data_IF_730850716666
#
_entry.id   IF_730850716666
#
_cell.length_a   1.000
_cell.length_b   1.000
_cell.length_c   1.000
_cell.angle_alpha   90.00
_cell.angle_beta   90.00
_cell.angle_gamma   90.00
#
_symmetry.space_group_name_H-M   'P 1'
#
loop_
_entity.id
_entity.type
_entity.pdbx_description
1 polymer ?
#
# COMPACT_ATOMS: atom_id res chain seq x y z
N UNK A 1 -59.27 -2.20 -16.53
CA UNK A 1 -58.60 -2.80 -17.88
C UNK A 1 -57.83 -1.15 -17.47
N UNK A 2 -56.57 -1.36 -16.72
CA UNK A 2 -55.61 -2.53 -16.51
C UNK A 2 -54.55 -1.38 -15.82
N UNK A 3 -54.28 -2.19 -14.56
CA UNK A 3 -52.85 -2.53 -14.00
C UNK A 3 -51.90 -1.24 -14.09
N UNK A 4 -50.84 -0.90 -12.62
CA UNK A 4 -50.60 -1.54 -11.68
C UNK A 4 -49.78 -0.72 -10.75
N UNK A 5 -49.56 -1.28 -9.05
CA UNK A 5 -48.61 -0.33 -7.97
C UNK A 5 -47.52 -0.61 -8.96
N UNK A 6 -46.45 -0.09 -7.87
CA UNK A 6 -45.68 1.10 -7.50
C UNK A 6 -44.34 0.64 -8.11
N UNK A 7 -43.37 1.80 -8.84
CA UNK A 7 -42.02 1.49 -8.61
C UNK A 7 -41.63 2.74 -7.53
N UNK A 8 -41.33 2.42 -6.61
CA UNK A 8 -40.62 1.30 -5.88
C UNK A 8 -39.13 1.88 -6.30
N UNK A 9 -38.30 2.57 -5.60
CA UNK A 9 -37.32 2.50 -4.73
C UNK A 9 -35.76 2.12 -5.87
N UNK A 10 -35.63 3.24 -6.44
CA UNK A 10 -33.83 3.03 -6.62
C UNK A 10 -33.39 4.24 -6.31
N UNK A 11 -33.54 4.54 -4.92
CA UNK A 11 -32.75 5.26 -4.11
C UNK A 11 -31.75 4.72 -5.08
N UNK A 12 -31.03 5.27 -5.57
CA UNK A 12 -29.47 5.01 -6.55
C UNK A 12 -28.27 4.66 -5.17
N UNK A 13 -28.40 3.60 -4.79
CA UNK A 13 -27.60 3.60 -3.48
C UNK A 13 -26.07 3.88 -3.70
N UNK A 14 -25.87 4.97 -3.33
CA UNK A 14 -24.44 5.80 -3.29
C UNK A 14 -23.94 5.04 -2.31
N UNK A 15 -23.62 3.27 -2.03
CA UNK A 15 -23.34 2.81 -1.35
C UNK A 15 -21.50 3.06 -1.82
N UNK A 16 -20.69 3.57 -0.70
CA UNK A 16 -19.08 3.52 -0.91
C UNK A 16 -18.41 3.71 -1.84
N UNK A 17 -18.71 4.94 -2.58
CA UNK A 17 -17.53 5.41 -3.68
C UNK A 17 -16.37 5.20 -3.08
N UNK A 18 -15.14 4.60 -3.29
CA UNK A 18 -14.22 4.63 -2.51
C UNK A 18 -13.35 5.79 -3.17
N UNK A 19 -12.82 7.08 -2.05
CA UNK A 19 -12.22 7.97 -2.12
C UNK A 19 -10.75 7.71 -2.41
N UNK A 20 -10.15 7.33 -3.65
CA UNK A 20 -9.14 6.74 -4.02
C UNK A 20 -8.66 7.47 -5.32
N UNK A 21 -7.31 7.73 -5.24
CA UNK A 21 -7.04 8.46 -6.48
C UNK A 21 -5.52 7.63 -6.87
N UNK A 22 -5.30 6.90 -8.32
CA UNK A 22 -4.41 6.09 -8.21
C UNK A 22 -3.82 6.68 -9.39
N UNK A 23 -2.68 6.89 -9.52
CA UNK A 23 -2.14 7.26 -10.87
C UNK A 23 -1.56 6.65 -12.13
N UNK A 24 -1.83 6.76 -13.30
CA UNK A 24 -2.07 5.82 -14.51
C UNK A 24 -0.99 5.22 -14.57
N UNK A 25 0.73 6.25 -14.21
CA UNK A 25 1.89 6.27 -15.16
C UNK A 25 2.60 6.31 -13.29
N UNK A 26 3.13 5.69 -12.78
CA UNK A 26 4.37 5.57 -11.43
C UNK A 26 5.42 6.02 -12.62
N UNK A 27 6.09 6.79 -11.75
CA UNK A 27 7.68 6.81 -12.04
C UNK A 27 8.03 5.58 -11.08
N UNK A 28 9.15 4.80 -12.11
CA UNK A 28 10.04 3.80 -11.31
C UNK A 28 10.65 4.06 -9.77
N UNK A 29 10.88 5.68 -9.65
CA UNK A 29 11.15 5.85 -8.46
C UNK A 29 10.20 6.54 -7.38
N UNK A 30 9.14 6.46 -7.50
CA UNK A 30 8.06 6.34 -6.85
C UNK A 30 7.55 5.47 -6.51
N UNK A 31 7.16 5.26 -4.81
CA UNK A 31 7.13 3.82 -4.54
C UNK A 31 5.63 3.66 -3.92
N UNK A 32 4.67 4.70 -4.54
CA UNK A 32 3.28 5.01 -3.64
C UNK A 32 2.39 4.99 -5.08
N UNK A 33 1.44 4.42 -5.37
CA UNK A 33 0.86 4.42 -6.49
C UNK A 33 -0.15 5.68 -6.77
N UNK A 34 -0.57 5.89 -5.09
CA UNK A 34 -1.37 7.33 -4.84
C UNK A 34 -2.00 7.12 -3.86
N UNK A 35 -2.92 7.80 -3.07
CA UNK A 35 -3.33 8.01 -1.99
C UNK A 35 -5.07 7.67 -1.85
N UNK A 36 -5.62 7.01 -0.93
CA UNK A 36 -6.86 6.31 -0.40
C UNK A 36 -7.27 6.89 1.04
N UNK A 37 -8.60 7.51 0.78
CA UNK A 37 -9.30 8.29 1.73
C UNK A 37 -10.50 7.18 2.13
N UNK A 38 -10.09 6.19 3.33
CA UNK A 38 -10.96 5.86 3.82
C UNK A 38 -12.05 6.58 4.95
N UNK A 39 -13.32 5.72 5.10
CA UNK A 39 -14.57 6.67 5.98
C UNK A 39 -14.26 6.43 7.05
N UNK A 40 -13.62 5.41 7.75
CA UNK A 40 -13.47 4.44 9.03
C UNK A 40 -12.37 3.94 8.94
N UNK A 41 -11.99 3.46 10.27
CA UNK A 41 -10.70 3.04 10.41
C UNK A 41 -10.99 1.25 10.38
N UNK A 42 -12.17 0.84 10.36
CA UNK A 42 -12.32 -0.74 10.23
C UNK A 42 -12.37 -0.87 8.60
N UNK A 43 -11.07 -1.73 8.22
CA UNK A 43 -10.34 -1.69 7.04
C UNK A 43 -11.50 -2.89 6.29
N UNK A 44 -12.10 -4.63 6.94
CA UNK A 44 -12.85 -5.26 6.55
C UNK A 44 -14.51 -3.99 5.47
N UNK A 45 -14.30 -2.97 6.68
CA UNK A 45 -15.75 -2.50 6.34
C UNK A 45 -15.41 -1.18 4.42
N UNK A 46 -13.80 -1.07 4.44
CA UNK A 46 -13.43 0.10 3.64
C UNK A 46 -12.88 -0.65 2.11
N UNK A 47 -12.40 -1.98 2.75
CA UNK A 47 -11.95 -2.59 1.32
C UNK A 47 -13.19 -3.46 0.43
N UNK A 48 -13.94 -3.94 0.84
CA UNK A 48 -15.10 -4.52 -0.34
C UNK A 48 -15.28 -3.00 -1.39
N UNK A 49 -15.39 -1.98 -1.45
CA UNK A 49 -15.56 -0.61 -2.06
C UNK A 49 -13.93 -0.58 -3.02
N UNK A 50 -12.98 0.04 -1.71
CA UNK A 50 -11.83 0.09 -2.59
C UNK A 50 -11.39 -1.27 -3.29
N UNK A 51 -11.39 -2.30 -3.65
CA UNK A 51 -11.17 -3.42 -4.51
C UNK A 51 -12.07 -3.71 -5.44
N UNK A 52 -13.25 -3.05 -5.54
CA UNK A 52 -14.47 -3.34 -6.46
C UNK A 52 -13.70 -1.88 -7.72
N UNK A 53 -13.37 -0.85 -7.03
CA UNK A 53 -13.01 0.64 -7.59
C UNK A 53 -11.72 0.06 -8.64
N UNK A 54 -10.70 -0.88 -7.87
CA UNK A 54 -9.35 -1.29 -8.34
C UNK A 54 -9.44 -2.60 -9.53
N UNK A 55 -10.27 -3.23 -9.33
CA UNK A 55 -10.45 -4.47 -10.26
C UNK A 55 -9.92 -4.28 -11.98
N UNK A 56 -10.61 -3.42 -12.50
CA UNK A 56 -9.86 -3.18 -14.15
C UNK A 56 -9.00 -3.19 -14.33
N UNK A 57 -8.00 -2.46 -12.83
CA UNK A 57 -6.28 -2.88 -12.88
C UNK A 57 -5.30 -3.52 -12.17
N UNK A 58 -5.90 -4.24 -11.59
CA UNK A 58 -5.42 -4.81 -10.25
C UNK A 58 -5.28 -6.51 -10.88
N UNK A 59 -6.73 -6.54 -11.35
CA UNK A 59 -7.55 -7.91 -11.18
C UNK A 59 -8.21 -8.82 -9.77
N UNK A 60 -7.68 -9.78 -9.96
CA UNK A 60 -8.22 -10.21 -8.52
C UNK A 60 -6.98 -9.87 -7.48
N UNK A 61 -7.59 -9.40 -6.27
CA UNK A 61 -6.42 -9.41 -5.50
C UNK A 61 -6.16 -10.59 -4.60
N UNK A 62 -5.12 -10.94 -3.97
CA UNK A 62 -4.58 -12.43 -3.30
C UNK A 62 -4.28 -11.60 -1.82
N UNK A 63 -3.70 -10.45 -1.53
CA UNK A 63 -2.94 -10.38 -0.41
C UNK A 63 -3.32 -8.82 -0.53
N UNK A 64 -3.50 -8.09 1.19
CA UNK A 64 -3.44 -6.66 1.09
C UNK A 64 -2.83 -6.61 2.29
N UNK A 65 -1.35 -5.92 2.38
CA UNK A 65 -0.62 -5.20 3.41
C UNK A 65 -1.27 -3.99 3.75
N UNK A 66 -1.35 -4.19 5.52
CA UNK A 66 -1.65 -2.22 5.64
C UNK A 66 -1.44 -2.26 7.00
N UNK A 67 -0.75 -1.14 6.80
CA UNK A 67 -0.45 -0.25 8.51
C UNK A 67 -1.15 -0.80 9.76
N UNK A 68 -0.73 -1.10 10.25
CA UNK A 68 -1.44 -1.77 12.07
C UNK A 68 -2.06 -0.93 12.41
N UNK A 69 -1.43 0.41 12.75
CA UNK A 69 -1.55 1.66 13.47
C UNK A 69 -2.66 2.11 13.13
N UNK A 70 -2.93 2.36 11.72
CA UNK A 70 -3.96 2.97 11.18
C UNK A 70 -5.54 2.35 11.09
N UNK A 71 -5.55 1.15 11.28
CA UNK A 71 -6.73 0.38 11.38
C UNK A 71 -7.01 -0.09 12.79
N UNK A 72 -8.78 -0.48 12.75
CA UNK A 72 -8.72 -1.30 13.97
C UNK A 72 -8.05 -2.92 13.89
N UNK A 73 -8.25 -4.15 14.60
CA UNK A 73 -7.87 -5.26 14.34
C UNK A 73 -8.50 -5.89 13.39
N UNK A 74 -8.17 -6.41 12.30
CA UNK A 74 -8.31 -6.90 10.71
C UNK A 74 -8.51 -8.39 10.91
N UNK A 75 -9.76 -8.71 10.53
CA UNK A 75 -9.54 -10.47 10.68
C UNK A 75 -8.10 -11.13 9.42
N UNK A 76 -7.26 -12.22 9.84
CA UNK A 76 -6.39 -12.63 9.09
C UNK A 76 -6.15 -12.98 7.76
N UNK A 77 -8.08 -13.09 7.20
CA UNK A 77 -8.24 -13.49 5.79
C UNK A 77 -9.88 -12.71 5.94
N UNK A 78 -10.63 -12.47 4.33
CA UNK A 78 -11.86 -12.07 4.25
C UNK A 78 -12.21 -12.54 2.72
N UNK A 79 -13.47 -12.80 2.64
CA UNK A 79 -13.85 -13.42 1.46
C UNK A 79 -14.67 -11.71 0.67
N UNK A 80 -13.84 -11.43 -0.26
CA UNK A 80 -14.64 -10.31 -0.65
C UNK A 80 -14.41 -10.52 -2.32
N UNK A 81 -16.31 -10.43 -2.81
CA UNK A 81 -16.83 -11.04 -4.20
C UNK A 81 -16.67 -12.53 -4.37
N UNK A 82 -16.54 -13.16 -3.61
CA UNK A 82 -16.47 -14.62 -3.66
C UNK A 82 -14.99 -14.62 -3.63
N UNK A 83 -14.33 -14.29 -3.71
CA UNK A 83 -12.65 -14.17 -3.50
C UNK A 83 -11.92 -14.37 -2.02
N UNK A 84 -11.26 -15.13 -2.01
CA UNK A 84 -10.08 -15.66 -0.68
C UNK A 84 -9.31 -14.11 -0.47
N UNK A 85 -9.37 -12.83 0.23
CA UNK A 85 -8.11 -12.38 0.48
C UNK A 85 -7.27 -12.29 1.62
N UNK A 86 -6.35 -12.70 1.65
CA UNK A 86 -5.45 -12.18 3.19
C UNK A 86 -4.80 -10.83 3.74
N UNK A 87 -5.17 -10.67 4.72
CA UNK A 87 -4.67 -8.97 5.37
C UNK A 87 -3.98 -9.53 5.82
N UNK A 88 -2.43 -9.08 6.04
CA UNK A 88 -1.41 -9.12 6.17
C UNK A 88 -1.11 -7.52 7.14
N UNK A 89 -1.05 -7.28 8.22
CA UNK A 89 -0.79 -6.03 9.08
C UNK A 89 0.41 -6.30 9.21
N UNK A 90 1.37 -5.10 8.86
CA UNK A 90 3.53 -4.45 8.98
C UNK A 90 2.64 -3.37 9.82
N UNK A 91 4.22 -3.19 10.84
CA UNK A 91 4.84 -1.89 10.86
C UNK A 91 5.54 -1.64 10.46
N UNK A 92 5.63 0.10 10.39
CA UNK A 92 6.51 1.11 9.34
C UNK A 92 6.60 2.25 10.06
N UNK A 93 8.07 3.02 9.92
CA UNK A 93 7.85 4.31 10.12
C UNK A 93 7.67 5.61 9.44
N UNK A 94 7.02 5.36 8.13
CA UNK A 94 6.22 6.11 7.18
C UNK A 94 4.95 6.23 7.69
N UNK A 95 4.08 7.36 7.25
CA UNK A 95 2.78 7.61 7.05
C UNK A 95 2.07 5.87 6.51
N UNK A 96 1.01 6.12 7.24
CA UNK A 96 -0.22 4.30 7.13
C UNK A 96 -0.08 4.52 5.21
N UNK A 97 0.30 3.36 4.78
CA UNK A 97 -0.01 2.44 3.55
C UNK A 97 -0.87 1.68 3.55
N UNK A 98 -1.29 1.16 2.03
CA UNK A 98 -2.12 0.07 2.08
C UNK A 98 -1.45 -0.71 0.39
N UNK A 99 -0.99 -2.07 0.88
CA UNK A 99 -0.76 -2.33 -0.21
C UNK A 99 -1.46 -3.58 -0.76
N UNK A 100 -1.71 -3.51 -1.69
CA UNK A 100 -2.74 -4.30 -2.48
C UNK A 100 -2.30 -5.39 -3.34
N UNK A 101 -2.49 -6.35 -3.45
CA UNK A 101 -1.32 -7.66 -4.37
C UNK A 101 -2.26 -8.23 -5.06
N UNK A 102 -2.12 -8.22 -6.50
CA UNK A 102 -2.76 -9.32 -7.14
C UNK A 102 -2.35 -10.95 -7.34
N UNK A 103 -3.44 -11.72 -7.60
CA UNK A 103 -2.68 -12.97 -7.95
C UNK A 103 -1.59 -13.13 -8.88
N UNK A 104 -1.77 -12.50 -10.04
CA UNK A 104 -0.32 -12.51 -11.41
C UNK A 104 0.97 -11.19 -10.53
N UNK A 105 0.63 -10.82 -9.40
CA UNK A 105 1.90 -10.07 -8.88
C UNK A 105 2.08 -8.92 -8.70
N UNK A 106 1.32 -8.36 -10.10
CA UNK A 106 0.87 -6.66 -9.99
C UNK A 106 0.60 -6.31 -8.42
N UNK A 107 1.09 -5.25 -8.18
CA UNK A 107 0.67 -4.54 -6.68
C UNK A 107 0.06 -3.11 -7.27
N UNK A 108 -0.81 -2.80 -6.09
CA UNK A 108 -0.52 -1.01 -6.07
C UNK A 108 -0.56 -0.68 -4.81
N UNK A 109 0.21 0.21 -3.92
CA UNK A 109 0.44 0.75 -2.99
C UNK A 109 0.26 2.82 -2.39
N UNK A 110 -0.83 2.47 -1.94
CA UNK A 110 -1.95 3.45 -1.49
C UNK A 110 -1.93 4.03 0.18
N UNK A 111 -1.18 5.54 -0.07
CA UNK A 111 -0.80 6.29 0.71
C UNK A 111 -2.74 6.05 1.90
N UNK A 112 -2.99 5.84 2.80
CA UNK A 112 -3.71 6.49 3.81
C UNK A 112 -3.96 7.74 4.31
N UNK A 113 -4.86 8.42 4.14
CA UNK A 113 -5.38 9.60 5.06
C UNK A 113 -6.14 9.25 5.93
N UNK A 114 -5.88 9.62 6.89
CA UNK A 114 -6.72 9.30 8.33
C UNK A 114 -8.08 9.70 8.36
N UNK A 115 -9.17 8.71 8.47
CA UNK A 115 -10.27 9.34 8.42
C UNK A 115 -10.26 10.17 9.90
N UNK A 116 -11.45 11.17 9.86
CA UNK A 116 -11.80 12.69 10.54
C UNK A 116 -11.03 13.72 10.17
N UNK A 117 -10.03 13.68 9.44
CA UNK A 117 -8.95 15.32 8.88
C UNK A 117 -10.65 16.04 8.33
N UNK A 118 -10.46 17.20 8.17
CA UNK A 118 -10.90 17.83 7.59
C UNK A 118 -10.99 17.80 5.94
N UNK A 119 -12.49 17.53 5.00
CA UNK A 119 -12.34 17.48 3.53
C UNK A 119 -11.65 18.42 2.56
N UNK A 120 -11.15 19.55 3.29
CA UNK A 120 -9.83 19.95 2.34
C UNK A 120 -8.60 19.40 2.93
N UNK A 121 -8.55 19.02 4.33
CA UNK A 121 -7.23 18.60 4.03
C UNK A 121 -7.02 17.20 3.39
N UNK A 122 -8.31 16.44 3.57
CA UNK A 122 -8.25 15.38 2.91
C UNK A 122 -8.16 15.36 1.17
N UNK A 123 -8.70 16.45 0.50
CA UNK A 123 -8.87 16.71 -0.75
C UNK A 123 -7.39 17.35 -1.45
N UNK A 124 -6.66 17.85 -0.06
CA UNK A 124 -5.37 18.51 -0.80
C UNK A 124 -3.85 17.12 -0.65
N UNK A 125 -4.41 16.35 0.42
CA UNK A 125 -3.36 15.28 0.30
C UNK A 125 -3.74 14.37 -0.80
N UNK A 126 -5.12 13.98 -1.03
CA UNK A 126 -5.24 13.31 -2.41
C UNK A 126 -4.68 14.04 -3.86
N UNK A 127 -4.76 15.49 -4.07
CA UNK A 127 -4.28 15.94 -4.85
C UNK A 127 -2.88 16.07 -4.70
N UNK A 128 -2.06 16.52 -3.56
CA UNK A 128 -0.50 16.04 -3.50
C UNK A 128 -0.06 14.78 -3.62
N UNK A 129 -0.48 14.14 -3.51
CA UNK A 129 -0.39 12.51 -4.31
C UNK A 129 -0.64 12.38 -5.47
N UNK A 130 -1.25 13.00 -6.11
CA UNK A 130 -1.28 13.21 -8.01
C UNK A 130 -0.24 14.63 -8.49
N UNK A 131 0.43 15.51 -7.30
CA UNK A 131 1.16 16.33 -8.09
C UNK A 131 2.53 16.17 -7.21
N UNK A 132 2.97 15.51 -6.83
CA UNK A 132 4.63 15.01 -6.11
C UNK A 132 5.39 14.24 -7.81
N UNK A 133 4.70 14.50 -9.02
CA UNK A 133 4.54 14.24 -10.16
C UNK A 133 5.64 15.16 -11.03
N UNK A 134 7.06 16.01 -10.40
CA UNK A 134 7.98 16.74 -11.11
C UNK A 134 8.93 16.94 -10.34
N UNK A 135 9.73 16.16 -10.65
CA UNK A 135 11.19 16.59 -11.02
C UNK A 135 12.39 15.39 -10.54
N UNK A 136 12.39 14.21 -11.22
CA UNK A 136 13.77 13.32 -11.31
C UNK A 136 13.80 13.15 -13.10
N UNK A 137 14.90 12.81 -13.56
CA UNK A 137 14.93 12.36 -14.86
C UNK A 137 14.58 10.62 -14.81
N UNK A 138 14.13 10.14 -15.96
CA UNK A 138 13.44 8.91 -15.88
C UNK A 138 14.27 8.15 -15.88
N UNK A 139 14.57 6.75 -14.70
CA UNK A 139 14.79 5.45 -15.02
C UNK A 139 14.11 4.50 -14.88
N UNK A 140 14.38 3.57 -16.77
CA UNK A 140 13.64 3.00 -17.05
C UNK A 140 12.42 2.07 -16.80
N UNK A 141 11.12 2.26 -17.37
CA UNK A 141 9.86 1.58 -16.90
C UNK A 141 9.53 0.87 -17.17
N UNK A 142 10.67 -0.58 -17.15
CA UNK A 142 11.01 -1.95 -17.19
C UNK A 142 10.54 -2.40 -16.28
N UNK A 143 9.27 -3.35 -15.89
CA UNK A 143 9.02 -4.73 -15.15
C UNK A 143 9.85 -4.52 -13.48
N UNK A 144 9.16 -3.96 -12.78
CA UNK A 144 9.45 -4.86 -11.78
C UNK A 144 9.15 -6.35 -11.34
N UNK A 145 10.79 -6.63 -11.73
CA UNK A 145 11.42 -7.66 -11.72
C UNK A 145 10.79 -8.26 -9.79
N UNK A 146 9.76 -8.74 -9.39
CA UNK A 146 9.19 -8.74 -8.04
C UNK A 146 10.32 -10.08 -7.97
N UNK A 147 11.62 -9.26 -6.92
CA UNK A 147 12.44 -10.25 -6.52
C UNK A 147 11.65 -11.24 -6.07
N UNK A 148 12.37 -12.56 -6.18
CA UNK A 148 12.07 -13.81 -5.93
C UNK A 148 12.46 -14.20 -4.35
N UNK A 149 13.27 -13.00 -3.54
CA UNK A 149 13.81 -13.36 -2.13
C UNK A 149 13.81 -12.41 -1.59
N UNK A 150 13.62 -12.12 -0.19
CA UNK A 150 14.02 -11.40 0.50
C UNK A 150 15.77 -10.49 0.17
N UNK A 151 16.81 -11.87 0.09
CA UNK A 151 17.97 -11.83 -0.30
C UNK A 151 18.52 -10.92 -1.37
N UNK A 152 17.39 -11.12 -2.55
CA UNK A 152 17.48 -10.15 -3.95
C UNK A 152 16.84 -8.73 -3.58
N UNK A 153 15.72 -8.86 -2.37
CA UNK A 153 15.04 -7.77 -2.51
C UNK A 153 16.44 -6.48 -1.35
N UNK A 154 17.06 -6.79 -0.98
CA UNK A 154 18.09 -6.19 -0.40
C UNK A 154 19.64 -6.00 -1.13
N UNK A 155 19.94 -6.73 -1.99
CA UNK A 155 20.27 -6.28 -3.58
C UNK A 155 20.38 -5.44 -3.91
N UNK A 156 18.67 -5.77 -4.86
CA UNK A 156 18.21 -4.86 -5.49
C UNK A 156 18.12 -3.25 -4.80
N UNK A 157 18.09 -3.60 -3.54
CA UNK A 157 17.94 -1.59 -2.67
C UNK A 157 19.18 -1.21 -2.51
N UNK A 158 20.20 -2.15 -2.54
CA UNK A 158 21.67 -1.83 -2.34
C UNK A 158 22.21 -0.85 -3.29
N UNK A 159 21.80 -1.83 -4.33
CA UNK A 159 22.20 -1.36 -6.14
C UNK A 159 21.79 0.30 -6.43
N UNK A 160 20.17 0.55 -5.90
CA UNK A 160 19.51 1.55 -6.13
C UNK A 160 19.87 2.70 -5.57
N UNK A 161 20.87 2.69 -4.42
CA UNK A 161 21.44 3.94 -3.58
C UNK A 161 22.60 4.54 -3.95
N UNK A 162 23.37 3.65 -5.41
CA UNK A 162 24.96 4.23 -5.84
C UNK A 162 25.73 4.15 -5.46
N UNK A 163 26.08 3.92 -3.83
CA UNK A 163 26.78 4.37 -3.51
C UNK A 163 27.56 2.64 -3.18
N UNK A 164 28.76 2.34 -3.22
CA UNK A 164 29.22 0.99 -2.91
C UNK A 164 29.95 1.27 -1.48
N UNK A 165 28.68 1.91 -0.67
CA UNK A 165 29.29 1.81 1.14
C UNK A 165 28.74 0.17 1.83
N UNK A 166 29.59 -0.59 1.97
CA UNK A 166 29.59 -2.31 2.99
C UNK A 166 28.85 -2.04 4.13
N UNK A 167 29.26 -0.93 4.54
CA UNK A 167 27.89 -1.01 6.18
C UNK A 167 26.81 -0.24 6.17
N UNK A 168 26.84 0.33 4.98
CA UNK A 168 25.00 0.67 4.30
C UNK A 168 24.50 -0.56 3.53
N UNK A 169 25.18 -0.98 2.67
CA UNK A 169 24.47 -2.47 2.55
C UNK A 169 24.10 -3.67 3.77
N UNK A 170 25.58 -3.76 4.74
CA UNK A 170 24.32 -4.61 5.83
C UNK A 170 23.61 -3.98 6.66
N UNK A 171 23.46 -2.67 6.24
CA UNK A 171 22.10 -1.88 7.35
C UNK A 171 20.57 -2.53 6.43
N UNK A 172 21.13 -2.34 5.18
CA UNK A 172 19.72 -2.58 4.34
C UNK A 172 19.85 -4.32 4.46
N UNK A 173 20.86 -4.71 4.10
CA UNK A 173 19.82 -6.50 4.49
C UNK A 173 19.24 -6.67 5.93
N UNK A 174 20.41 -6.02 6.84
CA UNK A 174 19.11 -6.17 8.30
C UNK A 174 17.89 -5.69 7.98
N UNK A 175 18.00 -4.40 7.69
CA UNK A 175 16.53 -4.26 7.57
C UNK A 175 15.67 -5.14 6.96
N UNK A 176 15.88 -5.67 5.84
CA UNK A 176 15.09 -6.72 4.77
C UNK A 176 15.18 -7.81 5.56
N UNK A 177 15.60 -8.51 6.83
CA UNK A 177 15.47 -9.42 7.66
C UNK A 177 14.66 -9.23 8.63
N UNK A 178 14.60 -8.16 9.21
CA UNK A 178 14.15 -7.81 10.36
C UNK A 178 12.47 -7.26 9.90
N UNK A 179 12.24 -6.78 8.43
CA UNK A 179 10.40 -6.28 8.08
C UNK A 179 10.06 -7.87 7.58
N UNK A 180 11.34 -9.14 7.21
CA UNK A 180 10.61 -10.80 6.73
C UNK A 180 10.38 -11.04 7.97
N UNK A 181 11.07 -10.48 9.29
CA UNK A 181 10.08 -11.45 10.74
C UNK A 181 8.44 -10.84 11.18
N UNK A 182 8.08 -10.13 10.29
CA UNK A 182 6.86 -9.16 10.59
C UNK A 182 5.97 -10.58 9.80
N UNK A 183 6.52 -10.84 8.79
CA UNK A 183 5.31 -11.97 8.00
C UNK A 183 5.80 -13.09 8.30
N UNK A 184 6.74 -13.99 9.00
CA UNK A 184 6.74 -15.64 9.44
C UNK A 184 5.66 -16.19 9.28
N UNK A 185 4.84 -15.86 10.08
CA UNK A 185 3.42 -16.23 9.87
C UNK A 185 2.43 -16.52 8.78
N UNK A 186 2.86 -15.59 7.87
CA UNK A 186 2.00 -15.29 6.44
C UNK A 186 1.69 -16.39 5.87
N UNK A 187 0.42 -16.94 5.48
CA UNK A 187 0.35 -17.93 5.01
C UNK A 187 0.44 -17.41 3.22
N UNK A 188 1.01 -17.10 3.08
CA UNK A 188 1.44 -17.00 1.31
C UNK A 188 2.75 -16.16 0.90
N UNK A 189 3.72 -16.92 1.31
CA UNK A 189 5.26 -16.40 1.17
C UNK A 189 5.57 -15.79 -0.21
N UNK A 190 4.86 -15.96 -0.80
CA UNK A 190 5.12 -15.28 -2.25
C UNK A 190 5.51 -13.88 -3.02
N UNK A 191 4.71 -13.40 -1.72
CA UNK A 191 4.49 -11.95 -1.69
C UNK A 191 5.02 -10.94 -0.54
N UNK A 192 5.69 -11.84 0.27
CA UNK A 192 6.51 -11.41 1.47
C UNK A 192 7.42 -10.19 0.93
N UNK A 193 8.65 -10.82 -0.46
CA UNK A 193 9.53 -9.72 -1.00
C UNK A 193 8.92 -8.28 -1.16
N UNK A 194 7.68 -8.26 -1.55
CA UNK A 194 6.73 -7.41 -2.01
C UNK A 194 7.15 -5.87 -0.74
N UNK A 195 6.36 -6.91 -0.11
CA UNK A 195 5.54 -5.87 1.11
C UNK A 195 7.25 -5.57 2.12
N UNK A 196 8.23 -6.79 2.31
CA UNK A 196 9.64 -6.63 2.67
C UNK A 196 10.25 -5.06 1.53
N UNK A 197 10.24 -5.09 0.57
CA UNK A 197 10.91 -3.80 -0.60
C UNK A 197 9.99 -2.77 0.28
N UNK A 198 8.74 -2.76 -0.28
CA UNK A 198 7.67 -1.66 0.63
C UNK A 198 8.37 -1.10 1.89
N UNK A 199 8.49 -1.70 3.33
CA UNK A 199 9.11 -1.27 4.42
C UNK A 199 10.36 -0.91 4.65
N UNK A 200 11.35 -1.30 3.75
CA UNK A 200 12.84 -0.68 3.82
C UNK A 200 12.97 0.43 2.75
N UNK A 201 12.35 0.64 1.98
CA UNK A 201 12.62 1.35 0.69
C UNK A 201 11.64 2.96 1.43
N UNK A 202 10.94 2.53 2.20
CA UNK A 202 10.15 3.38 3.31
C UNK A 202 11.35 4.17 4.36
N UNK A 203 11.80 2.80 5.20
CA UNK A 203 12.71 3.48 5.86
C UNK A 203 14.06 4.33 5.22
N UNK A 204 14.10 4.06 4.19
CA UNK A 204 15.15 4.38 3.38
C UNK A 204 15.10 5.98 2.95
N UNK A 205 13.61 6.27 3.00
CA UNK A 205 13.62 7.55 2.98
C UNK A 205 13.07 8.67 3.86
N UNK A 206 13.57 7.96 5.09
CA UNK A 206 12.93 8.82 6.25
C UNK A 206 14.11 9.36 6.85
N UNK A 207 14.87 10.47 6.54
CA UNK A 207 16.02 10.90 7.43
C UNK A 207 15.94 10.64 8.80
N UNK A 208 16.55 9.92 9.00
CA UNK A 208 16.92 9.47 11.08
C UNK A 208 17.25 10.27 11.82
N UNK A 209 16.09 11.15 12.36
CA UNK A 209 15.81 11.98 13.25
C UNK A 209 17.54 11.51 14.09
N UNK A 210 18.71 12.25 14.10
CA UNK A 210 20.00 12.04 14.84
C UNK A 210 18.96 12.05 15.96
N UNK A 211 19.69 10.43 16.64
CA UNK A 211 18.94 10.30 17.84
C UNK A 211 19.61 11.28 18.74
N UNK A 212 18.98 12.21 19.77
CA UNK A 212 19.20 13.15 20.18
C UNK A 212 19.87 12.41 21.91
N UNK A 213 20.65 12.55 21.59
CA UNK A 213 21.72 12.19 22.93
C UNK A 213 21.36 13.38 24.09
N UNK A 214 20.85 13.12 24.19
CA UNK A 214 20.49 13.80 25.85
C UNK A 214 20.25 12.95 26.55
N UNK A 215 21.86 12.47 26.76
CA UNK A 215 22.58 12.18 28.51
C UNK A 215 22.62 13.79 29.09
N UNK A 216 21.54 13.41 30.00
CA UNK A 216 22.20 14.12 31.26
C UNK A 216 20.73 14.01 32.09
#
# INVERSE_FOLDING_TARGET
MQDDLPNGEREVDTHREPRVTVTPNRHPSEHVDGAWWPRSTQLSLELPALLSSLAGRLGQVAVVGYHRTAWTPAPPQMQIDGDSVQLQGFTSDEPATVILIGRDGRHLTLRVITPGVTDTVARHELDAASADLGDSPADNPAEQVVARSVTEVAAQLADHEGREDPERTAQIARWCEEAAQQFVDAPVQTFVPILVHHIVRSRMRTPHPRSEAHRL
#
